data_IF_300045762896
#
_entry.id   IF_300045762896
#
_cell.length_a   1.000
_cell.length_b   1.000
_cell.length_c   1.000
_cell.angle_alpha   90.00
_cell.angle_beta   90.00
_cell.angle_gamma   90.00
#
_symmetry.space_group_name_H-M   'P 1'
#
loop_
_entity.id
_entity.type
_entity.pdbx_description
1 polymer ?
#
# COMPACT_ATOMS: atom_id res chain seq x y z
N UNK A 1 -11.51 8.60 -13.04
CA UNK A 1 -10.77 7.31 -12.55
C UNK A 1 -9.53 7.80 -11.23
N UNK A 2 -10.16 8.57 -10.47
CA UNK A 2 -9.42 9.49 -9.61
C UNK A 2 -10.14 8.95 -8.35
N UNK A 3 -10.67 8.54 -7.76
CA UNK A 3 -11.78 8.10 -6.76
C UNK A 3 -10.34 7.90 -5.30
N UNK A 4 -9.80 7.10 -5.98
CA UNK A 4 -8.53 6.03 -4.98
C UNK A 4 -7.61 7.58 -4.53
N UNK A 5 -7.05 7.98 -5.68
CA UNK A 5 -5.99 8.90 -5.35
C UNK A 5 -6.53 10.15 -4.61
N UNK A 6 -8.06 10.67 -4.67
CA UNK A 6 -8.24 11.61 -4.11
C UNK A 6 -8.55 11.47 -2.81
N UNK A 7 -9.07 10.07 -2.19
CA UNK A 7 -8.90 9.37 -1.27
C UNK A 7 -7.57 9.31 -0.17
N UNK A 8 -6.86 9.33 -0.91
CA UNK A 8 -5.51 8.62 -0.17
C UNK A 8 -4.44 9.93 -0.58
N UNK A 9 -5.06 10.95 -0.96
CA UNK A 9 -4.17 12.16 -1.72
C UNK A 9 -3.49 12.83 -0.83
N UNK A 10 -3.66 12.95 1.17
CA UNK A 10 -2.85 13.01 2.02
C UNK A 10 -1.35 12.25 1.74
N UNK A 11 -1.53 11.36 1.59
CA UNK A 11 -0.59 10.06 2.27
C UNK A 11 -0.16 9.55 0.77
N UNK A 12 -0.23 10.19 -0.25
CA UNK A 12 0.13 9.85 -1.65
C UNK A 12 1.51 10.42 -1.41
N UNK A 13 2.80 9.98 -1.34
CA UNK A 13 4.02 10.30 -2.16
C UNK A 13 4.77 10.17 -0.21
N UNK A 14 3.87 10.29 0.33
CA UNK A 14 4.94 10.30 1.83
C UNK A 14 5.00 8.50 2.38
N UNK A 15 4.00 7.54 2.26
CA UNK A 15 4.45 6.25 2.59
C UNK A 15 3.55 5.37 2.14
N UNK A 16 2.29 5.71 0.64
CA UNK A 16 1.76 5.13 -0.16
C UNK A 16 1.79 5.69 -1.36
N UNK A 17 2.16 4.48 -2.04
CA UNK A 17 1.26 4.32 -3.25
C UNK A 17 0.30 3.24 -3.74
N UNK A 18 -0.44 4.61 -4.34
CA UNK A 18 -1.99 3.86 -5.37
C UNK A 18 -1.91 3.49 -6.33
N UNK A 19 -2.25 2.25 -6.95
CA UNK A 19 -2.34 2.37 -8.44
C UNK A 19 -3.36 1.30 -8.87
N UNK A 20 -4.55 2.01 -9.42
CA UNK A 20 -5.79 1.47 -9.61
C UNK A 20 -6.40 1.08 -8.39
N UNK A 21 -6.45 -0.43 -8.12
CA UNK A 21 -6.95 -1.18 -7.01
C UNK A 21 -5.57 -1.21 -5.57
N UNK A 22 -4.43 -1.78 -6.37
CA UNK A 22 -3.35 -1.64 -5.58
C UNK A 22 -2.57 -0.72 -4.78
N UNK A 23 -2.42 -0.79 -3.39
CA UNK A 23 -1.85 0.24 -2.34
C UNK A 23 -0.68 -0.35 -1.95
N UNK A 24 -0.03 0.58 -2.33
CA UNK A 24 1.85 -0.05 -1.62
C UNK A 24 1.80 0.72 -0.61
N UNK A 25 2.35 0.38 0.54
CA UNK A 25 2.81 0.77 1.78
C UNK A 25 4.54 0.57 1.84
N UNK A 26 5.19 1.72 2.27
CA UNK A 26 6.28 1.77 2.36
C UNK A 26 6.78 2.19 4.13
N UNK A 27 7.15 1.62 4.31
CA UNK A 27 7.87 2.42 6.02
C UNK A 27 9.36 1.93 6.06
N UNK A 28 10.63 2.73 7.31
CA UNK A 28 11.03 2.96 7.59
C UNK A 28 11.55 1.68 8.41
N UNK A 29 10.67 1.61 9.65
CA UNK A 29 10.53 1.17 10.73
C UNK A 29 8.87 0.57 10.77
N UNK A 30 9.23 -0.99 11.36
CA UNK A 30 8.39 -1.81 12.17
C UNK A 30 7.27 -1.12 12.65
N UNK A 31 7.45 0.05 13.48
CA UNK A 31 6.72 0.46 14.17
C UNK A 31 5.91 1.96 13.34
N UNK A 32 6.43 2.12 12.64
CA UNK A 32 5.88 3.17 11.59
C UNK A 32 4.99 2.22 10.89
N UNK A 33 5.54 1.58 10.19
CA UNK A 33 4.91 0.48 9.40
C UNK A 33 3.47 0.22 9.79
N UNK A 34 2.94 -0.36 11.48
CA UNK A 34 2.06 -0.88 11.70
C UNK A 34 0.73 0.62 11.95
N UNK A 35 1.49 2.23 11.92
CA UNK A 35 0.99 3.40 12.21
C UNK A 35 0.03 3.61 10.92
N UNK A 36 1.31 3.25 10.36
CA UNK A 36 0.90 3.63 8.29
C UNK A 36 -0.32 2.45 8.04
N UNK A 37 0.23 1.39 7.71
CA UNK A 37 -1.29 0.11 7.77
C UNK A 37 -2.24 0.18 8.61
N UNK A 38 -2.40 0.58 9.56
CA UNK A 38 -3.54 1.38 10.97
C UNK A 38 -4.76 2.46 9.98
N UNK A 39 -3.53 3.43 9.54
CA UNK A 39 -4.39 4.77 8.61
C UNK A 39 -4.87 3.94 7.32
N UNK A 40 -4.32 3.64 6.63
CA UNK A 40 -4.69 3.32 5.99
C UNK A 40 -5.40 2.31 5.78
N UNK A 41 -5.68 1.21 6.62
CA UNK A 41 -7.27 0.30 7.00
C UNK A 41 -8.24 1.32 7.44
N UNK A 42 -8.33 2.25 7.50
CA UNK A 42 -9.26 3.15 8.65
C UNK A 42 -9.91 3.97 7.25
N UNK A 43 -8.88 4.71 6.47
CA UNK A 43 -9.50 4.98 5.23
C UNK A 43 -10.21 4.32 4.61
N UNK A 44 -9.67 3.06 4.65
CA UNK A 44 -10.73 2.07 3.68
C UNK A 44 -11.84 1.76 4.42
N UNK A 45 -11.57 1.66 5.64
CA UNK A 45 -12.76 1.41 6.22
C UNK A 45 -13.87 2.43 6.38
N UNK A 46 -13.51 3.65 5.91
CA UNK A 46 -14.38 5.06 6.56
C UNK A 46 -15.11 5.09 4.63
N UNK A 47 -14.47 4.37 3.61
CA UNK A 47 -14.73 4.69 2.01
C UNK A 47 -16.00 3.32 1.99
N UNK A 48 -15.95 2.96 3.14
CA UNK A 48 -16.34 1.42 2.53
C UNK A 48 -15.44 0.13 1.44
N UNK A 49 -14.45 0.13 1.32
CA UNK A 49 -13.08 -0.68 0.49
C UNK A 49 -12.80 -1.37 1.27
N UNK A 50 -12.55 -2.44 1.22
CA UNK A 50 -11.77 -3.73 1.67
C UNK A 50 -10.61 -3.92 0.60
N UNK A 51 -9.69 -4.66 1.70
CA UNK A 51 -8.75 -4.97 1.66
C UNK A 51 -8.86 -6.50 1.60
N UNK A 52 -8.71 -7.29 0.26
CA UNK A 52 -8.72 -8.89 -0.35
C UNK A 52 -7.48 -9.10 0.27
N UNK A 53 -7.79 -9.66 1.92
CA UNK A 53 -6.36 -10.63 2.20
C UNK A 53 -5.89 -11.38 1.43
N UNK A 54 -6.28 -12.53 0.64
CA UNK A 54 -5.58 -12.90 -0.79
C UNK A 54 -4.82 -11.94 -1.31
N UNK A 55 -4.62 -10.81 -2.09
CA UNK A 55 -4.12 -9.95 -2.47
C UNK A 55 -3.52 -9.43 -1.83
N UNK A 56 -3.14 -9.27 -0.25
CA UNK A 56 -2.34 -8.82 0.39
C UNK A 56 -1.10 -9.36 0.61
N UNK A 57 -0.02 -8.69 0.73
CA UNK A 57 0.97 -9.22 1.26
C UNK A 57 1.89 -8.24 1.87
N UNK A 58 2.22 -8.82 3.25
CA UNK A 58 3.09 -8.19 3.96
C UNK A 58 4.34 -8.62 4.42
N UNK A 59 5.05 -7.07 4.81
CA UNK A 59 6.60 -7.46 5.20
C UNK A 59 7.36 -8.16 4.38
N UNK A 60 7.46 -7.93 3.12
CA UNK A 60 8.06 -8.07 1.76
C UNK A 60 9.18 -7.84 1.90
N UNK A 61 10.40 -8.28 1.23
CA UNK A 61 12.08 -7.52 1.18
C UNK A 61 11.93 -7.03 -0.22
N UNK A 62 10.77 -7.49 -1.17
CA UNK A 62 10.61 -7.18 -2.39
C UNK A 62 9.27 -7.50 -2.37
N UNK A 63 8.63 -6.30 -3.69
CA UNK A 63 7.26 -6.44 -3.91
C UNK A 63 7.38 -6.64 -5.29
N UNK A 64 6.76 -7.19 -6.31
CA UNK A 64 6.40 -6.71 -7.48
C UNK A 64 5.09 -5.80 -7.83
N UNK A 65 5.39 -4.25 -8.08
CA UNK A 65 4.39 -3.49 -8.34
C UNK A 65 4.48 -3.03 -9.52
N UNK A 66 3.45 -3.10 -10.85
CA UNK A 66 3.50 -2.56 -12.06
C UNK A 66 4.24 -3.38 -13.11
N UNK A 67 5.14 -4.61 -12.78
CA UNK A 67 5.92 -5.16 -13.82
C UNK A 67 7.36 -5.08 -13.30
N UNK A 68 7.39 -3.84 -12.22
CA UNK A 68 8.68 -3.16 -11.44
C UNK A 68 8.78 -4.03 -10.21
N UNK A 69 10.32 -4.40 -9.87
CA UNK A 69 10.17 -4.87 -8.98
C UNK A 69 11.02 -3.90 -7.69
N UNK A 70 10.09 -3.78 -6.30
CA UNK A 70 10.83 -2.94 -5.64
C UNK A 70 11.36 -3.33 -4.32
N UNK A 71 12.96 -3.21 -4.43
CA UNK A 71 13.84 -4.34 -3.35
C UNK A 71 13.87 -3.36 -2.05
N UNK A 72 13.94 -3.88 -1.06
CA UNK A 72 14.37 -3.03 0.52
C UNK A 72 15.53 -3.22 0.21
N UNK A 73 16.54 -3.80 -0.14
CA UNK A 73 17.89 -4.44 -0.22
C UNK A 73 18.70 -4.29 -1.23
N UNK A 74 18.27 -3.93 -2.57
CA UNK A 74 19.14 -3.85 -3.93
C UNK A 74 18.20 -2.35 -4.69
N UNK A 75 19.13 -1.41 -4.88
CA UNK A 75 19.18 -0.89 -5.93
C UNK A 75 18.14 -0.61 -7.23
N UNK A 76 17.28 0.44 -6.90
CA UNK A 76 16.43 1.45 -7.94
C UNK A 76 16.84 2.50 -7.10
N UNK A 77 17.15 3.55 -7.98
CA UNK A 77 17.73 5.02 -7.43
C UNK A 77 17.07 5.86 -6.65
N UNK A 78 16.28 5.42 -5.90
CA UNK A 78 15.69 6.26 -4.47
C UNK A 78 15.71 5.58 -3.25
N UNK A 79 16.25 6.31 -2.42
CA UNK A 79 16.63 5.82 -1.44
C UNK A 79 15.62 5.20 -0.26
N UNK A 80 15.56 3.69 0.19
CA UNK A 80 14.59 3.18 0.75
C UNK A 80 15.44 2.29 1.83
N UNK A 81 15.78 2.72 3.08
CA UNK A 81 16.33 2.33 3.76
C UNK A 81 15.80 1.44 4.07
N UNK A 82 15.98 0.12 4.62
CA UNK A 82 15.78 -0.65 5.38
C UNK A 82 14.78 -1.11 6.54
N UNK A 83 13.69 -0.75 5.88
CA UNK A 83 12.39 -1.12 5.89
C UNK A 83 11.09 -1.77 4.97
N UNK A 84 10.89 -2.88 5.89
CA UNK A 84 9.47 -4.08 4.98
C UNK A 84 8.59 -3.02 4.16
N UNK A 85 8.16 -3.80 2.83
CA UNK A 85 6.88 -3.24 2.11
C UNK A 85 6.08 -4.36 2.12
N UNK A 86 4.81 -3.39 1.98
CA UNK A 86 3.29 -4.56 1.97
C UNK A 86 2.47 -3.79 0.99
N UNK A 87 1.93 -4.43 0.12
CA UNK A 87 1.07 -4.95 -1.18
C UNK A 87 -0.46 -4.86 -0.44
N UNK A 88 -1.22 -3.89 -0.42
CA UNK A 88 -2.42 -4.17 0.14
C UNK A 88 -3.36 -3.96 -0.92
N UNK A 89 -3.95 -4.73 -1.31
CA UNK A 89 -5.04 -4.79 -2.71
C UNK A 89 -6.60 -4.15 -1.96
N UNK A 90 -7.00 -3.56 -2.52
CA UNK A 90 -7.91 -3.28 -1.99
C UNK A 90 -8.85 -3.12 -2.71
N UNK A 91 -10.26 -3.47 -2.96
CA UNK A 91 -11.72 -3.56 -4.19
C UNK A 91 -12.29 -2.58 -3.65
N UNK A 92 -13.06 -2.03 -4.39
CA UNK A 92 -14.33 -1.92 -4.10
C UNK A 92 -15.30 -3.13 -4.13
N UNK A 93 -15.44 -3.69 -2.83
CA UNK A 93 -16.51 -5.11 -2.63
C UNK A 93 -17.34 -4.56 -3.60
N UNK A 94 -18.26 -4.92 -4.85
CA UNK A 94 -19.30 -4.79 -4.90
C UNK A 94 -19.82 -5.84 -4.24
N UNK A 95 -20.69 -5.22 -2.77
CA UNK A 95 -21.47 -6.11 -2.52
C UNK A 95 -22.65 -6.77 -3.65
N UNK A 96 -22.09 -7.75 -3.79
CA UNK A 96 -22.73 -8.37 -5.13
C UNK A 96 -23.29 -10.17 -4.98
N UNK A 97 -24.49 -9.99 -4.38
CA UNK A 97 -24.94 -10.97 -3.79
C UNK A 97 -24.78 -11.96 -2.40
#
# INVERSE_FOLDING_TARGET
>A
MDYMNRIFRSFLDRFVVVFIDDILLYSRSLEDHHEHLRLVLEVLKERKLYAKLSKCEFWLSEVRFLGHVISVEGGCSGSIQSGGCDLVGASEDYYGD
#
